data_IF_483673015897
#
_entry.id   IF_483673015897
#
_cell.length_a   1.000
_cell.length_b   1.000
_cell.length_c   1.000
_cell.angle_alpha   90.00
_cell.angle_beta   90.00
_cell.angle_gamma   90.00
#
_symmetry.space_group_name_H-M   'P 1'
#
loop_
_entity.id
_entity.type
_entity.pdbx_description
1 polymer ?
#
# COMPACT_ATOMS: atom_id res chain seq x y z
N UNK A 1 18.07 -3.79 -3.93
CA UNK A 1 16.99 -3.58 -3.13
C UNK A 1 15.90 -3.31 -4.53
N UNK A 2 15.28 -4.25 -5.38
CA UNK A 2 14.86 -3.72 -6.37
C UNK A 2 13.56 -3.90 -6.60
N UNK A 3 12.98 -2.80 -6.14
CA UNK A 3 11.71 -2.66 -6.65
C UNK A 3 11.31 -2.79 -8.27
N UNK A 4 10.47 -3.55 -8.86
CA UNK A 4 9.78 -3.29 -10.02
C UNK A 4 9.33 -2.38 -9.81
N UNK A 5 8.73 -1.51 -10.44
CA UNK A 5 7.17 -1.04 -10.56
C UNK A 5 5.82 -1.60 -10.66
N UNK A 6 5.08 -1.85 -9.83
CA UNK A 6 4.13 -2.65 -9.95
C UNK A 6 3.28 -2.76 -10.67
N UNK A 7 3.06 -3.74 -11.28
CA UNK A 7 2.03 -3.30 -12.67
C UNK A 7 0.47 -2.94 -12.24
N UNK A 8 0.22 -2.35 -13.34
CA UNK A 8 -0.83 -1.30 -13.33
C UNK A 8 -2.42 -2.67 -13.83
N UNK A 9 -3.49 -2.70 -13.36
CA UNK A 9 -4.20 -3.13 -14.38
C UNK A 9 -5.21 -2.41 -14.55
N UNK A 10 -6.05 -2.20 -15.61
CA UNK A 10 -7.57 -1.06 -15.24
C UNK A 10 -8.54 -2.33 -15.86
N UNK A 11 -9.43 -2.13 -14.57
CA UNK A 11 -11.07 -2.56 -15.03
C UNK A 11 -12.09 -1.42 -15.23
N UNK A 12 -13.02 -1.87 -15.97
CA UNK A 12 -14.08 -1.27 -16.29
C UNK A 12 -15.33 -1.61 -16.35
N UNK A 13 -15.69 -2.36 -15.41
CA UNK A 13 -17.10 -3.27 -14.87
C UNK A 13 -17.92 -2.39 -13.89
N UNK A 14 -17.66 -1.36 -13.00
CA UNK A 14 -18.11 -0.90 -11.79
C UNK A 14 -18.83 0.32 -11.94
N UNK A 15 -19.79 0.87 -11.92
CA UNK A 15 -20.27 2.27 -11.75
C UNK A 15 -19.77 3.19 -10.37
N UNK A 16 -20.19 3.98 -10.19
CA UNK A 16 -19.85 4.99 -9.20
C UNK A 16 -20.27 4.72 -8.05
N UNK A 17 -21.59 4.15 -8.05
CA UNK A 17 -22.13 3.97 -6.05
C UNK A 17 -21.55 2.75 -5.91
N UNK A 18 -21.45 1.74 -6.97
CA UNK A 18 -20.70 0.44 -6.57
C UNK A 18 -19.35 0.99 -6.09
N UNK A 19 -18.29 1.55 -6.68
CA UNK A 19 -16.93 2.04 -6.33
C UNK A 19 -17.52 2.82 -4.85
N UNK A 20 -18.57 3.54 -4.70
CA UNK A 20 -18.07 4.58 -3.51
C UNK A 20 -18.28 3.15 -2.44
N UNK A 21 -19.11 2.51 -2.34
CA UNK A 21 -19.50 1.25 -1.41
C UNK A 21 -18.01 0.44 -1.01
N UNK A 22 -17.54 0.36 -2.01
CA UNK A 22 -16.10 -0.70 -1.98
C UNK A 22 -14.56 0.35 -1.13
N UNK A 23 -15.08 1.87 -1.21
CA UNK A 23 -13.62 2.79 -1.25
C UNK A 23 -13.85 2.44 0.46
N UNK A 24 -12.50 2.49 0.98
CA UNK A 24 -12.34 2.56 2.50
C UNK A 24 -12.39 3.75 3.00
N UNK A 25 -12.45 4.91 2.02
CA UNK A 25 -12.86 6.43 2.48
C UNK A 25 -14.24 7.13 2.30
N UNK A 26 -15.30 6.00 1.49
CA UNK A 26 -16.09 6.39 0.79
C UNK A 26 -17.42 6.19 2.09
N UNK A 27 -17.36 7.64 2.74
CA UNK A 27 -18.62 8.00 3.68
C UNK A 27 -19.87 8.86 3.14
N UNK A 28 -20.77 8.63 3.33
CA UNK A 28 -21.99 9.42 2.58
C UNK A 28 -22.21 10.27 1.76
N UNK A 29 -21.21 11.47 1.98
CA UNK A 29 -20.79 12.72 1.42
C UNK A 29 -20.28 12.89 0.04
N UNK A 30 -19.69 11.74 -0.63
CA UNK A 30 -18.99 11.68 -1.41
C UNK A 30 -19.07 10.45 -2.47
N UNK A 31 -19.24 10.59 -4.55
CA UNK A 31 -19.19 9.68 -4.73
C UNK A 31 -18.22 9.30 -5.46
N UNK A 32 -17.59 8.10 -5.33
CA UNK A 32 -16.16 7.81 -5.96
C UNK A 32 -16.40 7.52 -7.54
N UNK A 33 -15.78 8.24 -7.78
CA UNK A 33 -15.24 8.20 -9.85
C UNK A 33 -14.77 7.13 -10.18
N UNK A 34 -13.33 6.82 -9.68
CA UNK A 34 -12.66 6.23 -9.68
C UNK A 34 -11.69 5.54 -8.09
N UNK A 35 -11.21 4.62 -8.64
CA UNK A 35 -10.54 3.57 -7.27
C UNK A 35 -9.85 2.88 -7.74
N UNK A 36 -8.21 2.89 -6.88
CA UNK A 36 -6.95 2.57 -7.04
C UNK A 36 -7.26 1.55 -5.84
N UNK A 37 -6.88 -0.22 -6.36
CA UNK A 37 -6.58 -1.10 -5.08
C UNK A 37 -5.21 -1.33 -5.41
N UNK A 38 -4.40 -1.63 -4.51
CA UNK A 38 -3.20 -2.24 -4.47
C UNK A 38 -3.42 -3.32 -3.46
N UNK A 39 -2.16 -4.30 -3.60
CA UNK A 39 -2.18 -5.54 -2.48
C UNK A 39 -0.31 -5.17 -2.13
N UNK A 40 -0.39 -4.95 -0.63
CA UNK A 40 0.86 -5.20 -0.15
C UNK A 40 1.54 -6.30 0.65
N UNK A 41 2.53 -6.46 0.32
CA UNK A 41 2.50 -8.49 0.84
C UNK A 41 4.15 -8.28 1.56
N UNK A 42 4.66 -8.47 2.47
CA UNK A 42 5.97 -8.61 2.84
C UNK A 42 5.94 -9.58 3.41
N UNK A 43 7.56 -10.39 3.34
CA UNK A 43 7.87 -11.97 3.63
C UNK A 43 9.57 -11.76 4.22
N UNK A 44 9.88 -12.63 5.21
CA UNK A 44 11.22 -12.66 5.59
C UNK A 44 11.65 -14.17 5.93
N UNK A 45 12.78 -14.13 5.63
CA UNK A 45 13.43 -15.19 5.97
C UNK A 45 14.88 -14.60 6.28
N UNK A 46 15.97 -15.64 6.68
CA UNK A 46 17.24 -15.47 7.17
C UNK A 46 18.11 -16.44 7.40
N UNK A 47 19.17 -16.61 7.16
CA UNK A 47 20.12 -17.15 6.69
C UNK A 47 21.36 -17.02 7.95
N UNK A 48 22.25 -18.60 7.90
CA UNK A 48 23.14 -18.05 9.48
C UNK A 48 23.47 -19.07 9.80
N UNK A 49 24.92 -19.62 10.04
CA UNK A 49 25.14 -20.70 11.03
C UNK A 49 25.08 -20.61 12.24
N UNK A 50 24.70 -21.24 13.03
CA UNK A 50 24.48 -21.64 14.34
C UNK A 50 25.76 -22.45 15.08
N UNK A 51 26.44 -21.37 15.35
CA UNK A 51 28.03 -22.70 16.57
C UNK A 51 27.22 -23.14 17.86
N UNK A 52 27.32 -24.65 18.00
CA UNK A 52 27.01 -24.81 19.44
C UNK A 52 28.05 -25.49 20.23
N UNK A 53 28.04 -24.69 21.77
CA UNK A 53 29.13 -25.63 22.31
C UNK A 53 28.67 -26.59 22.76
N UNK A 54 28.87 -27.80 22.66
CA UNK A 54 28.53 -28.91 23.16
C UNK A 54 28.29 -29.43 24.45
N UNK A 55 29.26 -28.62 25.70
CA UNK A 55 29.70 -29.17 26.48
C UNK A 55 28.15 -28.13 27.85
N UNK A 56 28.63 -26.69 26.72
CA UNK A 56 27.12 -26.00 27.65
C UNK A 56 25.68 -26.28 27.14
N UNK A 57 25.99 -26.27 25.61
CA UNK A 57 24.42 -26.27 25.14
C UNK A 57 24.04 -24.88 24.85
N UNK A 58 24.94 -24.04 25.03
CA UNK A 58 25.07 -22.79 24.75
C UNK A 58 25.39 -22.77 23.10
N UNK A 59 24.80 -21.92 22.35
CA UNK A 59 25.15 -21.55 20.60
C UNK A 59 25.54 -19.93 20.60
N UNK A 60 25.85 -19.44 19.61
CA UNK A 60 25.82 -17.98 19.00
C UNK A 60 25.26 -18.28 17.51
N UNK A 61 25.39 -17.25 16.51
CA UNK A 61 24.52 -17.46 15.59
C UNK A 61 24.71 -15.88 15.07
N UNK A 62 25.35 -15.53 13.76
CA UNK A 62 25.19 -14.06 13.14
C UNK A 62 24.19 -14.21 11.98
N UNK A 63 23.09 -13.82 12.17
CA UNK A 63 21.87 -13.95 10.94
C UNK A 63 22.36 -12.83 9.75
N UNK A 64 21.61 -13.23 8.87
CA UNK A 64 21.58 -12.68 7.57
C UNK A 64 20.23 -12.13 7.32
N UNK A 65 19.53 -11.04 7.78
CA UNK A 65 18.27 -11.27 7.43
C UNK A 65 17.89 -10.49 6.44
N UNK A 66 16.78 -11.56 5.65
CA UNK A 66 15.99 -11.13 4.40
C UNK A 66 14.53 -10.42 4.52
N UNK A 67 14.16 -9.37 4.47
CA UNK A 67 12.71 -9.21 4.22
C UNK A 67 12.72 -8.35 3.04
N UNK A 68 11.46 -8.99 1.98
CA UNK A 68 10.84 -8.53 0.60
C UNK A 68 9.94 -7.86 0.74
N UNK A 69 9.93 -6.85 0.14
CA UNK A 69 8.37 -5.31 0.15
C UNK A 69 8.02 -5.72 -1.11
N UNK A 70 6.82 -5.64 -1.62
CA UNK A 70 6.17 -6.07 -2.75
C UNK A 70 4.64 -5.60 -2.77
N UNK A 71 4.88 -4.56 -3.99
CA UNK A 71 3.54 -4.11 -4.14
C UNK A 71 2.70 -4.77 -5.46
N UNK A 72 1.80 -5.75 -5.37
CA UNK A 72 1.41 -6.32 -6.24
C UNK A 72 0.75 -5.85 -7.32
N UNK A 73 0.20 -6.25 -8.04
CA UNK A 73 -0.52 -5.29 -9.34
C UNK A 73 -1.67 -4.63 -8.40
N UNK A 74 -1.46 -3.41 -9.52
CA UNK A 74 -2.61 -2.46 -8.52
C UNK A 74 -3.62 -2.38 -9.93
N UNK A 75 -5.22 -2.18 -9.15
CA UNK A 75 -6.00 -2.36 -9.78
C UNK A 75 -6.71 -0.75 -9.90
N UNK A 76 -6.72 -0.21 -10.82
CA UNK A 76 -7.09 1.07 -11.24
C UNK A 76 -8.68 0.66 -12.36
N UNK A 77 -9.87 1.16 -11.08
CA UNK A 77 -10.71 1.10 -11.88
C UNK A 77 -11.54 2.54 -11.68
N UNK A 78 -12.27 3.19 -12.95
CA UNK A 78 -12.78 4.13 -13.46
C UNK A 78 -14.45 3.62 -13.53
N UNK A 79 -15.08 4.50 -13.40
CA UNK A 79 -16.60 4.24 -12.99
C UNK A 79 -17.30 4.02 -14.68
N UNK A 80 -18.15 3.06 -14.96
CA UNK A 80 -18.66 2.50 -16.48
C UNK A 80 -19.78 3.83 -16.64
N UNK A 81 -19.89 4.55 -15.91
CA UNK A 81 -20.63 6.00 -16.39
C UNK A 81 -19.58 7.40 -17.43
N UNK A 82 -18.32 6.77 -17.35
CA UNK A 82 -17.17 7.93 -18.00
C UNK A 82 -16.57 6.73 -18.78
N UNK A 83 -17.63 6.70 -19.95
CA UNK A 83 -16.66 6.00 -21.19
C UNK A 83 -15.03 6.22 -21.74
N UNK A 84 -14.65 5.23 -21.63
CA UNK A 84 -12.82 5.45 -22.16
C UNK A 84 -13.31 6.08 -23.82
N UNK A 85 -12.31 6.79 -23.48
CA UNK A 85 -12.13 8.15 -24.90
C UNK A 85 -12.88 9.74 -24.65
N UNK A 86 -13.42 9.53 -23.22
CA UNK A 86 -14.21 10.82 -22.47
C UNK A 86 -12.88 11.81 -22.20
N UNK A 87 -13.20 13.05 -22.24
CA UNK A 87 -12.62 13.73 -20.83
C UNK A 87 -12.44 13.33 -19.64
N UNK A 88 -14.22 13.19 -19.22
CA UNK A 88 -13.77 12.83 -17.65
C UNK A 88 -13.24 11.56 -17.51
N UNK A 89 -13.38 10.29 -18.39
CA UNK A 89 -12.40 9.06 -17.69
C UNK A 89 -11.17 9.68 -17.74
N UNK A 90 -10.67 10.23 -18.97
CA UNK A 90 -8.53 10.68 -18.64
C UNK A 90 -8.70 11.11 -17.33
N UNK A 91 -9.03 11.91 -17.19
CA UNK A 91 -8.64 13.28 -15.96
C UNK A 91 -8.89 12.11 -14.77
N UNK A 92 -9.90 11.33 -14.46
CA UNK A 92 -10.21 10.45 -13.68
C UNK A 92 -9.20 9.12 -13.07
N UNK A 93 -8.89 8.70 -14.78
CA UNK A 93 -7.48 7.73 -14.46
C UNK A 93 -6.37 8.44 -14.33
N UNK A 94 -6.21 9.77 -15.06
CA UNK A 94 -4.81 10.60 -14.07
C UNK A 94 -5.12 10.71 -12.35
N UNK A 95 -6.23 10.96 -11.98
CA UNK A 95 -6.25 10.88 -10.74
C UNK A 95 -5.92 9.65 -10.25
N UNK A 96 -6.29 8.52 -9.94
CA UNK A 96 -6.27 7.04 -10.01
C UNK A 96 -4.70 6.91 -10.22
N UNK A 97 -4.02 6.95 -11.61
CA UNK A 97 -2.73 7.07 -11.30
C UNK A 97 -2.15 7.70 -10.43
N UNK A 98 -1.97 9.05 -9.50
CA UNK A 98 -1.37 9.63 -8.61
C UNK A 98 -1.70 8.82 -7.54
N UNK A 99 -2.65 8.10 -7.04
CA UNK A 99 -2.49 7.43 -5.98
C UNK A 99 -1.60 5.98 -6.25
N UNK A 100 -1.73 5.33 -7.58
CA UNK A 100 -0.74 4.17 -8.38
C UNK A 100 0.73 4.88 -7.61
N UNK A 101 1.31 5.96 -8.09
CA UNK A 101 2.41 6.50 -8.07
C UNK A 101 3.00 6.86 -6.44
N UNK A 102 1.86 6.89 -5.34
CA UNK A 102 1.89 7.05 -4.40
C UNK A 102 2.23 6.23 -3.49
N UNK A 103 1.77 4.86 -3.81
CA UNK A 103 1.76 3.41 -3.12
C UNK A 103 3.16 3.25 -3.45
N UNK A 104 3.91 3.29 -4.94
CA UNK A 104 4.83 3.03 -5.14
C UNK A 104 5.91 3.22 -4.59
N UNK A 105 6.17 4.86 -4.63
CA UNK A 105 6.87 6.11 -3.73
C UNK A 105 6.88 5.48 -2.29
N UNK A 106 6.18 5.45 -1.80
CA UNK A 106 5.34 4.79 -0.25
C UNK A 106 6.29 3.66 0.42
N UNK A 107 5.50 2.70 -0.91
CA UNK A 107 6.62 1.20 -1.00
C UNK A 107 8.03 1.15 -0.41
N UNK A 108 8.95 1.55 -1.45
CA UNK A 108 10.28 2.27 -1.43
C UNK A 108 10.74 2.65 -0.06
N UNK A 109 9.76 3.48 0.34
CA UNK A 109 10.37 4.25 1.64
C UNK A 109 10.11 3.26 2.83
N UNK A 110 9.21 2.17 2.65
CA UNK A 110 9.14 1.66 4.07
C UNK A 110 10.04 0.70 3.66
N UNK A 111 10.80 0.07 2.26
CA UNK A 111 11.86 -0.81 2.50
C UNK A 111 12.87 -0.35 3.42
N UNK A 112 13.19 1.20 2.55
CA UNK A 112 14.55 1.49 3.27
C UNK A 112 14.06 1.77 4.78
N UNK A 113 13.48 2.17 5.37
CA UNK A 113 13.30 1.80 7.02
C UNK A 113 13.18 0.66 7.50
N UNK A 114 12.58 -0.21 6.78
CA UNK A 114 12.53 -1.97 7.53
C UNK A 114 14.40 -2.31 7.13
N UNK A 115 15.09 -1.58 6.26
CA UNK A 115 16.46 -2.05 6.03
C UNK A 115 17.32 -1.15 7.18
N UNK A 116 16.98 0.13 7.12
CA UNK A 116 17.31 0.82 8.54
C UNK A 116 17.31 0.21 9.35
N UNK A 117 16.12 -0.27 9.90
CA UNK A 117 15.39 -0.84 11.32
C UNK A 117 16.44 -1.94 11.71
N UNK A 118 16.49 -2.88 10.37
CA UNK A 118 16.72 -4.46 10.50
C UNK A 118 18.13 -4.49 10.64
N UNK A 119 19.01 -3.35 9.78
CA UNK A 119 20.49 -3.58 10.25
C UNK A 119 21.01 -3.22 11.27
N UNK A 120 20.04 -1.93 12.42
CA UNK A 120 20.58 -1.52 13.58
C UNK A 120 19.80 -3.09 14.83
N UNK A 121 19.08 -3.39 14.27
CA UNK A 121 18.61 -4.81 15.19
C UNK A 121 19.34 -5.90 15.11
N UNK A 122 20.03 -6.41 13.66
CA UNK A 122 20.52 -7.73 13.11
C UNK A 122 22.10 -7.46 12.95
N UNK A 123 22.37 -5.93 12.02
CA UNK A 123 23.39 -6.10 11.31
C UNK A 123 24.49 -6.02 12.45
N UNK A 124 25.62 -6.82 11.73
CA UNK A 124 27.18 -7.32 12.32
C UNK A 124 26.79 -7.55 14.05
N UNK A 125 25.88 -7.77 14.27
CA UNK A 125 26.10 -8.22 15.81
C UNK A 125 25.63 -10.07 15.64
N UNK A 126 26.91 -10.50 16.89
CA UNK A 126 26.41 -11.91 17.47
C UNK A 126 25.35 -12.22 18.61
N UNK A 127 24.26 -12.95 18.70
CA UNK A 127 23.46 -13.42 19.09
C UNK A 127 24.56 -14.62 19.79
N UNK A 128 23.79 -14.56 20.96
CA UNK A 128 23.88 -16.07 21.85
C UNK A 128 22.57 -16.45 22.83
N UNK A 129 22.71 -17.84 22.99
CA UNK A 129 21.22 -18.62 24.03
C UNK A 129 22.10 -19.67 23.22
N UNK A 130 20.30 -20.38 23.74
CA UNK A 130 20.45 -22.06 23.32
C UNK A 130 20.05 -21.76 21.70
N UNK A 131 19.99 -23.02 20.93
CA UNK A 131 19.46 -23.09 19.44
C UNK A 131 18.26 -22.62 19.72
N UNK A 132 17.21 -22.86 20.40
CA UNK A 132 15.78 -22.51 20.46
C UNK A 132 15.47 -21.48 20.62
N UNK A 133 16.21 -20.88 21.56
CA UNK A 133 15.89 -19.27 21.64
C UNK A 133 16.74 -18.69 19.96
N UNK A 134 17.46 -18.98 19.69
CA UNK A 134 18.06 -18.26 18.67
C UNK A 134 17.01 -18.35 17.23
N UNK A 135 16.47 -19.30 17.34
CA UNK A 135 15.40 -20.17 16.36
C UNK A 135 14.05 -18.70 16.76
N UNK A 136 13.54 -18.99 18.09
CA UNK A 136 12.68 -17.80 17.88
C UNK A 136 12.79 -16.72 17.69
N UNK A 137 14.15 -15.79 17.86
CA UNK A 137 14.36 -14.40 17.76
C UNK A 137 14.21 -14.24 16.11
N UNK A 138 14.96 -15.64 15.51
CA UNK A 138 15.50 -14.96 13.77
C UNK A 138 13.73 -15.58 12.95
N UNK A 139 13.14 -16.36 13.63
CA UNK A 139 11.73 -16.88 12.61
C UNK A 139 10.77 -16.01 13.33
N UNK A 140 10.44 -16.59 14.59
CA UNK A 140 9.12 -16.05 15.06
C UNK A 140 8.96 -14.24 15.14
N UNK A 141 10.43 -13.99 15.94
CA UNK A 141 10.11 -12.54 16.14
C UNK A 141 10.26 -12.02 14.74
N UNK A 142 10.76 -11.95 13.88
CA UNK A 142 10.48 -11.84 12.71
C UNK A 142 8.77 -11.72 11.85
N UNK A 143 8.23 -12.59 11.71
CA UNK A 143 7.18 -12.58 11.23
C UNK A 143 6.01 -12.17 12.51
N UNK A 144 6.16 -12.07 13.99
CA UNK A 144 5.17 -11.63 15.01
C UNK A 144 5.59 -10.09 15.61
N UNK A 145 6.64 -9.39 14.76
CA UNK A 145 7.15 -8.45 15.13
C UNK A 145 7.15 -7.16 14.08
N UNK A 146 8.04 -8.20 13.29
CA UNK A 146 8.66 -7.08 11.85
C UNK A 146 7.69 -6.67 10.91
N UNK A 147 7.40 -8.20 10.77
CA UNK A 147 6.31 -8.27 9.75
C UNK A 147 4.90 -7.01 9.88
N UNK A 148 4.47 -7.38 11.16
CA UNK A 148 3.24 -5.80 11.48
C UNK A 148 3.58 -5.01 11.60
N UNK A 149 4.84 -4.73 12.37
CA UNK A 149 5.51 -3.56 12.13
C UNK A 149 5.44 -3.15 10.48
N UNK A 150 6.18 -3.53 9.95
CA UNK A 150 6.55 -3.53 8.08
C UNK A 150 4.46 -2.82 7.25
N UNK A 151 3.94 -3.53 8.17
CA UNK A 151 2.49 -3.38 7.40
C UNK A 151 2.13 -2.06 8.22
N UNK A 152 1.95 -1.91 9.22
CA UNK A 152 1.82 -0.45 9.85
C UNK A 152 1.86 0.55 9.62
N UNK A 153 3.37 0.63 8.95
CA UNK A 153 4.36 1.67 8.20
C UNK A 153 3.33 1.81 6.86
N UNK A 154 3.46 0.86 6.21
CA UNK A 154 2.45 0.72 4.85
C UNK A 154 1.40 1.40 4.74
N UNK A 155 0.55 0.98 6.19
CA UNK A 155 -0.78 2.21 6.16
C UNK A 155 -0.96 3.67 6.02
N UNK A 156 0.39 3.70 6.95
CA UNK A 156 0.69 5.43 6.64
C UNK A 156 0.82 6.07 4.85
N UNK A 157 0.48 5.03 4.06
CA UNK A 157 -0.12 5.49 2.54
C UNK A 157 -1.36 6.54 2.32
N UNK A 158 -1.67 6.12 3.87
CA UNK A 158 -3.94 6.74 3.30
C UNK A 158 -3.38 8.17 4.09
N UNK A 159 -2.24 8.59 4.13
CA UNK A 159 -2.05 10.31 4.64
C UNK A 159 -1.79 11.05 3.07
N UNK A 160 -1.30 10.22 2.29
CA UNK A 160 -0.88 10.61 0.74
C UNK A 160 -2.16 10.69 0.06
N UNK A 161 -2.81 9.14 0.04
CA UNK A 161 -4.11 9.78 -0.58
C UNK A 161 -5.00 10.76 -0.12
N UNK A 162 -5.46 11.02 1.40
CA UNK A 162 -5.83 11.98 1.31
C UNK A 162 -5.38 13.17 0.87
N UNK A 163 -4.32 13.45 0.83
CA UNK A 163 -3.66 14.33 -0.01
C UNK A 163 -4.33 14.80 -1.23
N UNK A 164 -4.33 13.76 -2.16
CA UNK A 164 -4.94 13.67 -2.92
C UNK A 164 -6.70 13.80 -3.37
N UNK A 165 -6.76 12.74 -2.17
CA UNK A 165 -8.49 13.11 -2.80
C UNK A 165 -8.46 14.36 -1.55
N UNK A 166 -8.01 15.16 -1.85
CA UNK A 166 -8.89 16.86 -1.35
C UNK A 166 -9.97 17.66 -1.41
N UNK A 167 -10.10 18.16 -0.89
CA UNK A 167 -11.55 18.50 -1.23
C UNK A 167 -11.31 19.60 -2.42
N UNK A 168 -10.74 20.50 -2.46
CA UNK A 168 -10.56 21.00 -4.04
C UNK A 168 -10.19 19.74 -5.23
N UNK A 169 -9.87 18.93 -5.33
CA UNK A 169 -9.96 17.74 -5.84
C UNK A 169 -11.76 17.63 -6.00
N UNK A 170 -11.97 17.27 -4.93
CA UNK A 170 -13.78 16.93 -5.54
C UNK A 170 -14.86 17.94 -5.80
N UNK A 171 -14.56 19.43 -5.59
CA UNK A 171 -15.34 20.89 -6.30
C UNK A 171 -15.21 20.56 -7.58
N UNK A 172 -13.62 20.59 -8.28
CA UNK A 172 -13.06 20.07 -9.47
C UNK A 172 -14.16 19.48 -10.45
N UNK A 173 -14.70 18.19 -9.86
CA UNK A 173 -15.14 17.65 -10.66
C UNK A 173 -16.51 17.95 -10.82
N UNK A 174 -17.04 18.86 -10.17
CA UNK A 174 -18.34 19.49 -10.63
C UNK A 174 -17.61 20.33 -12.04
N UNK A 175 -17.19 21.06 -12.71
CA UNK A 175 -16.79 21.52 -13.18
C UNK A 175 -15.89 21.37 -14.53
N UNK A 176 -14.77 20.27 -14.02
CA UNK A 176 -14.02 19.50 -14.89
C UNK A 176 -14.42 19.12 -16.29
N UNK A 177 -14.06 18.75 -17.61
CA UNK A 177 -14.87 18.36 -18.69
C UNK A 177 -16.26 19.07 -19.33
N UNK A 178 -16.19 20.11 -18.96
CA UNK A 178 -17.60 21.24 -19.36
C UNK A 178 -18.23 20.75 -18.31
N UNK A 179 -18.43 20.05 -17.22
CA UNK A 179 -19.29 19.51 -16.39
C UNK A 179 -20.19 18.47 -17.12
N UNK A 180 -18.75 16.79 -17.47
CA UNK A 180 -19.37 15.99 -18.12
C UNK A 180 -20.26 15.14 -16.64
N UNK A 181 -18.72 14.98 -15.78
CA UNK A 181 -19.43 14.41 -14.61
C UNK A 181 -20.99 14.59 -14.08
N UNK A 182 -21.24 15.81 -13.44
CA UNK A 182 -22.56 15.92 -13.23
C UNK A 182 -23.77 15.60 -14.14
N UNK A 183 -23.51 15.57 -15.39
CA UNK A 183 -23.82 15.55 -16.27
C UNK A 183 -24.21 13.73 -16.40
N UNK A 184 -23.18 13.38 -16.84
CA UNK A 184 -23.14 11.96 -16.45
C UNK A 184 -24.02 10.51 -15.09
N UNK A 185 -23.52 11.76 -14.11
CA UNK A 185 -24.35 10.99 -12.72
C UNK A 185 -25.68 11.01 -12.50
N UNK A 186 -26.19 11.72 -13.26
CA UNK A 186 -27.51 12.73 -12.86
C UNK A 186 -27.67 13.73 -12.04
N UNK A 187 -27.98 14.91 -12.07
CA UNK A 187 -28.03 15.90 -10.81
C UNK A 187 -28.96 15.64 -9.72
N UNK A 188 -28.98 15.84 -8.36
CA UNK A 188 -27.83 16.46 -7.73
C UNK A 188 -26.86 16.07 -6.91
N UNK A 189 -25.89 16.02 -7.38
CA UNK A 189 -24.50 16.27 -7.26
C UNK A 189 -24.00 17.08 -6.11
N UNK A 190 -25.24 18.01 -5.57
CA UNK A 190 -25.50 18.87 -4.54
C UNK A 190 -27.43 19.33 -4.41
N UNK A 191 -27.75 18.65 -3.05
CA UNK A 191 -29.03 19.00 -2.45
C UNK A 191 -28.72 18.29 -1.23
N UNK A 192 -28.81 18.47 -0.11
CA UNK A 192 -28.82 20.13 0.53
C UNK A 192 -27.83 19.67 1.92
N UNK A 193 -27.48 21.04 2.26
CA UNK A 193 -26.72 21.50 3.60
C UNK A 193 -27.95 22.53 3.64
N UNK A 194 -29.02 21.75 4.43
CA UNK A 194 -30.25 22.96 5.64
C UNK A 194 -29.95 22.75 6.85
#
# INVERSE_FOLDING_TARGET
MDSLPSEVVYEFGMGAQELTRKAPLGGAAHITLGLTQANFQLSSSWEGQTLVDRATGLACARPKVKVQVQVGPQCVTVAKEFPKGTCAFWEIAEHELRHVKANQAHAERVADELKAALSRSFGNRVFYGTPGELRVVFTENLKSQWLPWGKSRFDGVKAAHRQIDSLAEYARNNTMCDGEVPRALGAPFARRQS
#
